data_IF_292968185357
#
_entry.id   IF_292968185357
#
_cell.length_a   1.000
_cell.length_b   1.000
_cell.length_c   1.000
_cell.angle_alpha   90.00
_cell.angle_beta   90.00
_cell.angle_gamma   90.00
#
_symmetry.space_group_name_H-M   'P 1'
#
loop_
_entity.id
_entity.type
_entity.pdbx_description
1 polymer ?
#
# COMPACT_ATOMS: atom_id res chain seq x y z
N UNK A 1 -20.33 20.98 -32.49
CA UNK A 1 -21.01 19.67 -31.95
C UNK A 1 -20.32 18.95 -31.88
N UNK A 2 -19.11 18.65 -31.11
CA UNK A 2 -18.54 17.18 -30.74
C UNK A 2 -17.77 17.65 -29.56
N UNK A 3 -18.19 17.53 -28.32
CA UNK A 3 -17.12 17.71 -26.96
C UNK A 3 -15.85 16.36 -27.22
N UNK A 4 -15.21 16.61 -27.08
CA UNK A 4 -13.71 16.15 -27.38
C UNK A 4 -13.52 15.99 -25.80
N UNK A 5 -14.32 14.61 -25.13
CA UNK A 5 -13.75 13.75 -24.03
C UNK A 5 -12.60 13.72 -24.04
N UNK A 6 -11.50 13.93 -24.26
CA UNK A 6 -10.07 13.59 -23.52
C UNK A 6 -9.34 14.22 -22.65
N UNK A 7 -8.90 13.81 -21.82
CA UNK A 7 -7.81 14.05 -20.76
C UNK A 7 -7.61 14.73 -19.67
N UNK A 8 -8.76 14.79 -18.73
CA UNK A 8 -8.49 15.66 -17.31
C UNK A 8 -8.19 14.26 -16.25
N UNK A 9 -7.83 13.28 -16.30
CA UNK A 9 -7.23 12.72 -15.94
C UNK A 9 -5.88 13.35 -15.35
N UNK A 10 -6.51 14.19 -14.24
CA UNK A 10 -5.60 14.95 -13.26
C UNK A 10 -4.32 14.42 -12.85
N UNK A 11 -3.13 14.30 -12.89
CA UNK A 11 -1.99 14.33 -12.70
C UNK A 11 -1.94 13.95 -11.31
N UNK A 12 -1.87 12.90 -10.56
CA UNK A 12 -2.02 12.51 -9.30
C UNK A 12 -0.89 11.31 -9.83
N UNK A 13 0.18 12.76 -9.11
CA UNK A 13 1.58 11.97 -9.57
C UNK A 13 1.61 10.48 -8.75
N UNK A 14 1.65 9.28 -9.41
CA UNK A 14 1.27 8.08 -8.78
C UNK A 14 2.52 7.76 -7.71
N UNK A 15 1.80 7.84 -6.38
CA UNK A 15 2.57 8.07 -5.27
C UNK A 15 3.14 6.55 -5.25
N UNK A 16 4.16 5.82 -5.24
CA UNK A 16 4.77 4.66 -4.78
C UNK A 16 4.26 4.46 -3.47
N UNK A 17 3.48 3.34 -3.45
CA UNK A 17 3.77 2.76 -1.92
C UNK A 17 4.46 2.75 -0.96
N UNK A 18 6.08 3.13 -1.06
CA UNK A 18 6.98 3.66 -0.50
C UNK A 18 7.05 4.31 0.47
N UNK A 19 5.96 5.47 -0.23
CA UNK A 19 5.78 6.77 0.81
C UNK A 19 5.02 6.28 2.13
N UNK A 20 4.41 5.46 1.85
CA UNK A 20 3.75 5.06 3.31
C UNK A 20 3.89 4.23 4.41
N UNK A 21 5.54 3.60 4.13
CA UNK A 21 5.94 3.31 4.52
C UNK A 21 6.64 3.30 6.28
N UNK A 22 6.97 4.84 6.26
CA UNK A 22 7.30 5.52 7.95
C UNK A 22 6.40 4.96 8.61
N UNK A 23 5.27 5.66 8.06
CA UNK A 23 3.92 5.48 9.07
C UNK A 23 3.46 4.06 9.36
N UNK A 24 3.86 3.18 8.13
CA UNK A 24 3.34 2.04 8.91
C UNK A 24 4.52 1.59 9.76
N UNK A 25 5.76 1.66 9.65
CA UNK A 25 6.77 1.79 10.82
C UNK A 25 6.29 2.19 12.44
N UNK A 26 5.74 3.39 12.41
CA UNK A 26 5.92 4.05 13.36
C UNK A 26 4.38 3.47 14.53
N UNK A 27 2.91 3.57 13.49
CA UNK A 27 2.00 2.35 13.67
C UNK A 27 2.16 1.26 14.38
N UNK A 28 3.62 0.00 14.20
CA UNK A 28 3.88 -0.96 14.60
C UNK A 28 4.69 -0.53 16.12
N UNK A 29 5.72 0.42 15.79
CA UNK A 29 6.23 0.80 17.50
C UNK A 29 5.28 1.29 18.15
N UNK A 30 4.22 2.23 17.70
CA UNK A 30 3.04 2.50 18.48
C UNK A 30 2.34 1.80 19.54
N UNK A 31 2.13 0.60 19.18
CA UNK A 31 1.38 -0.82 18.94
C UNK A 31 2.31 -1.56 20.19
N UNK A 32 3.31 -1.22 20.41
CA UNK A 32 4.42 -2.20 21.17
C UNK A 32 5.44 -3.23 20.61
N UNK A 33 5.10 -3.27 19.06
CA UNK A 33 5.71 -4.80 18.69
C UNK A 33 7.66 -4.30 18.81
N UNK A 34 7.74 -5.39 18.88
CA UNK A 34 9.37 -5.23 19.38
C UNK A 34 10.20 -5.44 18.00
N UNK A 35 11.57 -4.30 17.57
CA UNK A 35 11.90 -4.34 17.07
C UNK A 35 12.18 -5.08 15.99
N UNK A 36 12.30 -6.54 16.69
CA UNK A 36 13.19 -7.47 15.16
C UNK A 36 11.76 -7.82 14.42
N UNK A 37 10.51 -7.60 14.92
CA UNK A 37 9.37 -8.32 14.48
C UNK A 37 8.98 -6.64 13.55
N UNK A 38 9.29 -5.38 13.78
CA UNK A 38 9.07 -4.36 12.70
C UNK A 38 10.06 -4.59 11.62
N UNK A 39 10.84 -4.62 12.15
CA UNK A 39 12.18 -4.95 11.30
C UNK A 39 11.98 -6.56 9.67
N UNK A 40 11.20 -7.50 10.13
CA UNK A 40 11.01 -7.95 9.32
C UNK A 40 9.26 -8.03 8.99
N UNK A 41 8.13 -7.27 9.43
CA UNK A 41 7.35 -6.65 8.73
C UNK A 41 7.74 -5.68 7.66
N UNK A 42 8.54 -4.78 7.65
CA UNK A 42 9.60 -3.57 6.76
C UNK A 42 9.55 -4.58 5.84
N UNK A 43 10.45 -5.30 6.01
CA UNK A 43 10.97 -6.11 4.76
C UNK A 43 9.94 -6.62 4.18
N UNK A 44 8.92 -7.46 4.44
CA UNK A 44 7.68 -8.01 3.95
C UNK A 44 6.94 -6.94 2.98
N UNK A 45 6.76 -5.51 3.68
CA UNK A 45 6.23 -4.39 2.88
C UNK A 45 7.25 -4.21 2.03
N UNK A 46 8.54 -3.82 2.10
CA UNK A 46 9.33 -3.38 1.06
C UNK A 46 9.01 -4.26 -0.67
N UNK A 47 9.20 -5.81 -0.45
CA UNK A 47 8.92 -6.45 -1.07
C UNK A 47 7.82 -6.60 -1.83
N UNK A 48 6.43 -6.55 -1.26
CA UNK A 48 5.35 -6.31 -1.61
C UNK A 48 5.24 -4.80 -2.80
N UNK A 49 5.83 -3.50 -2.14
CA UNK A 49 5.88 -2.68 -3.19
C UNK A 49 6.71 -2.80 -4.51
N UNK A 50 7.56 -3.22 -3.82
CA UNK A 50 8.61 -3.67 -5.69
C UNK A 50 7.58 -5.12 -6.30
N UNK A 51 7.02 -5.24 -5.76
CA UNK A 51 6.03 -6.61 -6.60
C UNK A 51 4.95 -5.03 -7.08
N UNK A 52 3.95 -4.30 -6.57
CA UNK A 52 3.50 -3.70 -7.06
C UNK A 52 3.84 -2.82 -8.23
N UNK A 53 4.93 -2.06 -7.94
CA UNK A 53 5.34 -1.41 -8.77
C UNK A 53 5.84 -2.02 -10.32
N UNK A 54 6.63 -3.18 -9.93
CA UNK A 54 6.72 -3.94 -11.39
C UNK A 54 5.27 -4.10 -12.21
N UNK A 55 4.09 -3.88 -11.44
CA UNK A 55 2.56 -4.27 -12.12
C UNK A 55 2.38 -3.18 -12.08
N UNK A 56 2.96 -1.25 -12.00
CA UNK A 56 2.32 -0.47 -12.65
C UNK A 56 1.28 0.47 -11.18
N UNK A 57 0.90 -0.43 -10.60
CA UNK A 57 -0.40 -0.42 -9.44
C UNK A 57 0.33 0.74 -8.48
N UNK A 58 -0.33 1.77 -8.35
CA UNK A 58 -0.29 2.98 -8.16
C UNK A 58 -0.70 2.76 -6.25
N UNK A 59 -0.44 3.49 -5.32
CA UNK A 59 -0.68 3.23 -3.51
C UNK A 59 -2.13 3.75 -4.22
N UNK A 60 -3.09 4.84 -4.47
CA UNK A 60 -4.30 4.53 -4.74
C UNK A 60 -5.53 3.45 -4.70
N UNK A 61 -4.28 2.35 -5.40
CA UNK A 61 -5.46 1.07 -6.40
C UNK A 61 -4.91 0.11 -4.78
N UNK A 62 -4.27 0.24 -3.46
CA UNK A 62 -4.02 -0.80 -3.10
C UNK A 62 -5.12 -1.06 -2.43
N UNK A 63 -5.00 -2.39 -2.26
CA UNK A 63 -6.49 -3.58 -1.55
C UNK A 63 -6.22 -4.35 -0.98
N UNK A 64 -7.11 -5.00 0.29
CA UNK A 64 -6.31 -6.67 0.56
C UNK A 64 -6.55 -7.61 -0.66
N UNK A 65 -7.21 -7.49 -1.12
CA UNK A 65 -6.63 -8.45 -2.82
C UNK A 65 -5.90 -8.25 -3.34
N UNK A 66 -5.14 -7.22 -3.38
CA UNK A 66 -3.75 -7.11 -4.16
C UNK A 66 -2.47 -7.94 -3.07
N UNK A 67 -2.85 -7.84 -1.40
CA UNK A 67 -1.45 -8.53 -0.92
C UNK A 67 -1.79 -10.40 -0.78
N UNK A 68 -3.81 -10.63 -0.79
CA UNK A 68 -3.84 -11.63 -0.81
C UNK A 68 -3.05 -12.70 -2.13
N UNK A 69 -2.95 -11.83 -3.29
CA UNK A 69 -2.66 -12.18 -4.31
C UNK A 69 -1.38 -12.35 -4.42
N UNK A 70 0.07 -11.25 -4.11
CA UNK A 70 1.10 -11.10 -3.50
C UNK A 70 1.29 -12.54 -2.95
N UNK A 71 0.50 -12.98 -1.93
CA UNK A 71 1.11 -13.77 -0.95
C UNK A 71 0.49 -14.98 -1.87
N UNK A 72 -0.66 -15.44 -2.72
CA UNK A 72 -0.57 -16.01 -3.39
C UNK A 72 0.73 -16.63 -4.14
N UNK A 73 1.26 -15.76 -5.30
CA UNK A 73 1.99 -15.35 -5.97
C UNK A 73 3.05 -16.32 -4.86
N UNK A 74 3.68 -15.29 -4.14
CA UNK A 74 4.77 -15.79 -3.34
C UNK A 74 4.99 -17.19 -2.28
N UNK A 75 3.32 -17.64 -2.09
CA UNK A 75 3.10 -18.79 -1.60
C UNK A 75 3.90 -20.36 -2.22
N UNK A 76 4.12 -20.26 -3.46
CA UNK A 76 5.07 -21.05 -4.37
C UNK A 76 6.42 -21.12 -4.17
N UNK A 77 7.00 -20.51 -3.25
CA UNK A 77 8.59 -20.26 -2.55
C UNK A 77 8.88 -20.66 -1.19
N UNK A 78 7.42 -19.73 -0.30
CA UNK A 78 8.16 -20.44 1.18
C UNK A 78 6.47 -19.84 1.84
N UNK A 79 6.61 -21.25 2.67
CA UNK A 79 5.36 -21.32 3.88
C UNK A 79 4.90 -19.27 4.19
N UNK A 80 3.60 -19.49 3.76
CA UNK A 80 2.93 -18.86 4.63
C UNK A 80 3.00 -18.52 5.89
N UNK A 81 3.15 -17.52 6.47
CA UNK A 81 3.16 -17.40 7.81
C UNK A 81 1.88 -16.26 8.15
N UNK A 82 1.04 -16.84 8.86
CA UNK A 82 -0.47 -16.01 9.46
C UNK A 82 -0.12 -14.49 9.51
N UNK A 83 0.99 -14.23 10.19
CA UNK A 83 1.51 -12.87 10.69
C UNK A 83 1.58 -11.99 9.07
N UNK A 84 1.87 -12.55 7.95
CA UNK A 84 2.63 -12.10 6.61
C UNK A 84 1.08 -11.14 5.97
N UNK A 85 0.47 -11.89 5.93
CA UNK A 85 -1.18 -11.53 5.79
C UNK A 85 -1.59 -10.20 6.60
N UNK A 86 -1.85 -10.38 8.03
CA UNK A 86 -2.06 -9.44 8.79
C UNK A 86 -1.25 -8.04 8.39
N UNK A 87 -0.01 -8.04 8.76
CA UNK A 87 1.02 -6.55 8.15
C UNK A 87 0.70 -6.28 6.81
N UNK A 88 0.40 -7.42 5.61
CA UNK A 88 0.20 -6.33 4.39
C UNK A 88 -1.15 -5.33 4.55
N UNK A 89 -2.16 -6.36 5.27
CA UNK A 89 -3.68 -5.61 5.12
C UNK A 89 -3.39 -4.37 6.18
N UNK A 90 -2.62 -4.52 7.17
CA UNK A 90 -2.33 -3.29 8.25
C UNK A 90 -1.79 -1.97 7.38
N UNK A 91 -0.71 -2.57 6.30
CA UNK A 91 -0.25 -1.61 5.60
C UNK A 91 -0.89 -1.08 3.99
N UNK A 92 -1.61 -1.65 3.64
CA UNK A 92 -2.88 -1.37 2.88
C UNK A 92 -4.03 -0.62 3.15
N UNK A 93 -4.16 -0.95 4.12
CA UNK A 93 -4.99 0.57 5.39
C UNK A 93 -4.72 1.64 5.19
N UNK A 94 -3.46 1.55 5.72
CA UNK A 94 -2.57 3.05 5.96
C UNK A 94 -2.45 3.65 4.87
N UNK A 95 -2.07 2.95 3.76
CA UNK A 95 -1.88 3.87 1.97
C UNK A 95 -3.06 4.14 1.72
N UNK A 96 -4.31 3.27 1.73
CA UNK A 96 -5.78 3.60 1.36
C UNK A 96 -5.91 4.69 2.50
N UNK A 97 -5.95 5.01 3.27
CA UNK A 97 -6.74 6.15 4.49
C UNK A 97 -5.86 7.57 4.26
N UNK A 98 -4.62 7.22 4.20
CA UNK A 98 -3.58 8.41 3.23
C UNK A 98 -3.62 9.11 1.78
N UNK A 99 -4.02 7.84 0.83
CA UNK A 99 -4.13 8.40 -0.15
C UNK A 99 -5.56 8.87 -1.03
N UNK A 100 -6.91 8.73 0.06
CA UNK A 100 -8.07 9.29 0.22
C UNK A 100 -7.94 10.94 0.33
N UNK A 101 -6.82 11.16 1.28
CA UNK A 101 -6.64 12.91 0.97
C UNK A 101 -6.50 13.72 -0.28
N UNK A 102 -7.19 13.70 -1.01
CA UNK A 102 -7.02 15.10 -1.88
C UNK A 102 -8.65 15.89 -1.80
N UNK A 103 -8.27 17.12 -2.34
CA UNK A 103 -9.06 18.14 -1.56
C UNK A 103 -9.53 18.29 -0.68
N UNK A 104 -10.03 18.24 0.99
CA UNK A 104 -11.21 18.92 1.44
C UNK A 104 -11.60 20.43 0.76
N UNK A 105 -12.38 20.08 0.66
CA UNK A 105 -13.07 21.67 -0.84
C UNK A 105 -13.46 21.91 0.99
N UNK A 106 -13.11 23.16 0.85
CA UNK A 106 -14.04 23.86 2.19
C UNK A 106 -15.40 24.47 1.77
N UNK A 107 -16.24 24.37 2.05
CA UNK A 107 -17.39 24.80 1.50
C UNK A 107 -17.72 26.55 2.10
N UNK A 108 -17.70 27.62 1.33
CA UNK A 108 -17.89 28.90 2.29
C UNK A 108 -17.32 29.53 3.16
#
# INVERSE_FOLDING_TARGET
>A
MTEVFEQLATGTRKESALAFVPSFIEQMRAQGYAPATVKTATRLVHHFVGWLDQRGVAAGDLSAALAAEYLDARGTCRCRRRGDVFTLHSFCRIAAANGQEAPVETPL
#
